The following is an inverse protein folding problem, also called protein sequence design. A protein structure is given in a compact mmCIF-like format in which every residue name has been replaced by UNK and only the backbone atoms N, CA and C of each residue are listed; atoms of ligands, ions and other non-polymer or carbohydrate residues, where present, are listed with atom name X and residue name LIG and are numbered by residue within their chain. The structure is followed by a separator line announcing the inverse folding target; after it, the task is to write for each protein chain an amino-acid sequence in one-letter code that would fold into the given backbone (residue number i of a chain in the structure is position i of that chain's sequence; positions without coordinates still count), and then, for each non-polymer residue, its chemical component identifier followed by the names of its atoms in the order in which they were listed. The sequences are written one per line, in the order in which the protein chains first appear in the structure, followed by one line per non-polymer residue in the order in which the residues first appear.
data_IF_841847599615
#
_entry.id   IF_841847599615
#
_cell.length_a   1.000
_cell.length_b   1.000
_cell.length_c   1.000
_cell.angle_alpha   90.00
_cell.angle_beta   90.00
_cell.angle_gamma   90.00
#
_symmetry.space_group_name_H-M   'P 1'
#
loop_
_entity.id
_entity.type
_entity.pdbx_description
1 polymer ?
#
# COMPACT_ATOMS: atom_id res chain seq x y z
N UNK A 1 -12.81 -6.13 -9.43
CA UNK A 1 -11.20 -6.97 -8.97
C UNK A 1 -10.51 -7.52 -9.87
N UNK A 2 -9.43 -7.93 -9.93
CA UNK A 2 -8.68 -8.55 -10.49
C UNK A 2 -8.72 -10.45 -10.11
N UNK A 3 -9.09 -11.05 -11.04
CA UNK A 3 -9.00 -12.43 -10.38
C UNK A 3 -8.82 -13.56 -11.60
N UNK A 4 -7.18 -14.33 -11.06
CA UNK A 4 -6.86 -15.18 -11.78
C UNK A 4 -6.83 -16.26 -11.59
N UNK A 5 -7.14 -17.62 -12.26
CA UNK A 5 -7.12 -18.73 -12.08
C UNK A 5 -5.69 -19.49 -13.04
N UNK A 6 -4.45 -19.02 -12.90
CA UNK A 6 -3.43 -19.08 -13.66
C UNK A 6 -2.64 -20.61 -13.51
N UNK A 7 -1.98 -20.92 -14.52
CA UNK A 7 -0.42 -21.65 -13.99
C UNK A 7 0.28 -21.46 -14.19
N UNK A 8 0.82 -20.23 -14.26
CA UNK A 8 1.81 -19.82 -14.57
C UNK A 8 2.05 -19.00 -13.14
N UNK A 9 3.19 -18.79 -12.43
CA UNK A 9 3.31 -18.47 -10.55
C UNK A 9 3.43 -16.83 -11.02
N UNK A 10 3.27 -16.34 -11.96
CA UNK A 10 3.07 -14.82 -12.14
C UNK A 10 2.39 -14.17 -13.02
N UNK A 11 1.45 -13.15 -12.66
CA UNK A 11 0.73 -12.13 -13.18
C UNK A 11 0.76 -10.97 -13.40
N UNK A 12 0.73 -10.09 -14.35
CA UNK A 12 1.48 -8.82 -14.73
C UNK A 12 0.28 -7.89 -15.40
N UNK A 13 -0.21 -6.80 -14.66
CA UNK A 13 -0.68 -6.06 -15.47
C UNK A 13 0.14 -4.52 -15.80
N UNK A 14 0.73 -4.51 -17.27
CA UNK A 14 1.50 -3.90 -17.46
C UNK A 14 0.97 -2.68 -18.00
N UNK A 15 -0.26 -2.28 -17.48
CA UNK A 15 -0.96 -0.34 -18.35
C UNK A 15 -1.31 0.00 -16.79
N UNK A 16 -2.16 -0.65 -16.11
CA UNK A 16 -3.03 0.13 -14.63
C UNK A 16 -3.37 -1.17 -14.23
N UNK A 17 -3.50 -1.14 -13.27
CA UNK A 17 -4.04 -2.11 -11.73
C UNK A 17 -5.29 -0.92 -11.01
N UNK A 18 -5.77 -1.49 -10.55
CA UNK A 18 -6.90 -0.79 -9.56
C UNK A 18 -7.34 -2.03 -9.03
N UNK A 19 -7.59 -1.51 -7.53
CA UNK A 19 -8.01 -2.74 -6.33
C UNK A 19 -8.95 -2.02 -5.13
N UNK A 20 -10.18 -2.42 -5.19
CA UNK A 20 -10.91 -2.43 -3.80
C UNK A 20 -10.52 -3.41 -3.01
N UNK A 21 -10.41 -2.63 -1.79
CA UNK A 21 -10.46 -3.52 -0.04
C UNK A 21 -11.32 -3.26 0.46
N UNK A 22 -12.18 -4.18 0.67
CA UNK A 22 -13.67 -3.97 1.57
C UNK A 22 -14.06 -4.70 2.82
N UNK A 23 -14.86 -3.78 3.59
CA UNK A 23 -14.63 -4.01 5.07
C UNK A 23 -15.89 -5.37 5.48
N UNK A 24 -16.23 -5.87 6.39
CA UNK A 24 -17.16 -6.74 6.96
C UNK A 24 -18.45 -6.51 5.94
N UNK A 25 -18.89 -5.27 6.03
CA UNK A 25 -19.80 -5.08 5.60
C UNK A 25 -20.08 -5.02 3.69
N UNK A 26 -18.53 -5.11 3.43
CA UNK A 26 -18.70 -5.15 1.97
C UNK A 26 -18.71 -3.83 1.40
N UNK A 27 -18.72 -2.75 2.30
CA UNK A 27 -18.46 -1.26 1.86
C UNK A 27 -16.77 -1.19 1.56
N UNK A 28 -16.32 -0.68 0.12
CA UNK A 28 -14.76 -0.06 0.17
C UNK A 28 -14.55 0.63 1.18
N UNK A 29 -13.04 0.37 1.90
CA UNK A 29 -12.45 1.34 2.59
C UNK A 29 -11.48 1.09 2.65
N UNK A 30 -10.66 0.66 1.25
CA UNK A 30 -9.73 1.41 0.73
C UNK A 30 -8.94 1.02 -0.58
N UNK A 31 -8.48 1.82 -1.15
CA UNK A 31 -8.69 1.90 -3.03
C UNK A 31 -6.84 1.68 -3.03
N UNK A 32 -6.55 0.77 -4.21
CA UNK A 32 -5.31 1.10 -4.66
C UNK A 32 -5.17 1.02 -5.63
N UNK A 33 -4.06 2.14 -6.68
CA UNK A 33 -4.17 2.18 -8.13
C UNK A 33 -2.32 2.64 -8.22
N UNK A 34 -2.36 1.66 -9.54
CA UNK A 34 -1.30 1.82 -10.10
C UNK A 34 -0.78 1.78 -11.49
N UNK A 35 0.28 1.94 -12.19
CA UNK A 35 0.13 1.69 -13.49
C UNK A 35 1.27 0.04 -13.92
N UNK A 36 1.72 -0.13 -12.93
CA UNK A 36 2.19 -1.80 -12.97
C UNK A 36 2.08 -2.38 -12.21
N UNK A 37 1.22 -3.89 -12.11
CA UNK A 37 1.36 -4.74 -10.84
C UNK A 37 2.14 -6.16 -11.48
N UNK A 38 2.64 -6.82 -10.49
CA UNK A 38 2.51 -8.25 -10.79
C UNK A 38 2.80 -9.02 -9.65
N UNK A 39 2.21 -10.12 -10.06
CA UNK A 39 1.79 -10.89 -9.34
C UNK A 39 2.89 -11.94 -8.65
N UNK A 40 2.92 -12.20 -7.42
CA UNK A 40 4.34 -13.10 -7.15
C UNK A 40 3.50 -14.26 -6.64
N UNK A 41 3.02 -15.88 -7.20
CA UNK A 41 2.21 -16.55 -6.69
C UNK A 41 2.87 -17.02 -5.49
N UNK A 42 4.23 -17.54 -5.85
CA UNK A 42 4.41 -18.26 -4.82
C UNK A 42 4.54 -18.07 -3.01
N UNK A 43 5.11 -16.51 -3.42
CA UNK A 43 4.92 -15.60 -1.79
C UNK A 43 3.79 -14.91 -1.60
N UNK A 44 2.45 -15.24 -2.34
CA UNK A 44 1.15 -14.26 -1.83
C UNK A 44 1.42 -13.01 -1.85
N UNK A 45 2.54 -12.15 -2.78
CA UNK A 45 2.29 -11.48 -3.14
C UNK A 45 2.19 -10.81 -4.19
N UNK A 46 2.24 -9.52 -3.82
CA UNK A 46 2.02 -8.17 -5.27
C UNK A 46 2.97 -7.13 -5.15
N UNK A 47 3.52 -7.42 -6.30
CA UNK A 47 5.07 -5.71 -6.51
C UNK A 47 3.66 -4.46 -7.26
N UNK A 48 3.76 -3.59 -7.13
CA UNK A 48 3.55 -2.48 -7.81
C UNK A 48 4.21 -1.43 -7.71
N UNK A 49 4.33 -0.37 -9.12
CA UNK A 49 5.26 0.33 -9.15
C UNK A 49 4.29 1.45 -10.35
N UNK A 50 5.54 2.17 -10.36
CA UNK A 50 4.92 3.56 -11.21
C UNK A 50 3.25 4.23 -10.34
N UNK A 51 3.86 5.32 -10.02
CA UNK A 51 2.55 5.80 -9.32
C UNK A 51 1.68 5.50 -8.47
N UNK A 52 1.75 4.58 -7.75
CA UNK A 52 1.21 3.60 -6.77
C UNK A 52 0.72 4.79 -5.92
N UNK A 53 -0.62 4.95 -5.41
CA UNK A 53 -1.35 5.62 -4.62
C UNK A 53 -2.22 4.39 -4.33
N UNK A 54 -2.43 4.24 -2.81
CA UNK A 54 -3.11 3.68 -1.83
C UNK A 54 -4.48 5.05 -0.87
N UNK A 55 -5.61 5.13 -1.11
CA UNK A 55 -6.16 5.94 -0.22
C UNK A 55 -7.24 5.12 0.25
N UNK A 56 -7.81 5.21 1.81
CA UNK A 56 -8.48 4.69 2.17
C UNK A 56 -9.90 6.07 2.50
N UNK A 57 -11.20 5.32 2.96
CA UNK A 57 -12.56 6.48 3.24
C UNK A 57 -12.55 7.06 3.52
N UNK A 58 -11.56 7.32 4.89
CA UNK A 58 -11.21 8.51 5.52
C UNK A 58 -10.29 9.49 5.43
N UNK A 59 -9.59 9.36 4.11
CA UNK A 59 -8.95 10.98 3.75
C UNK A 59 -7.37 10.58 3.58
N UNK A 60 -7.10 9.18 4.14
CA UNK A 60 -5.46 8.97 4.03
C UNK A 60 -5.27 8.48 2.85
N UNK A 61 -4.12 8.81 2.50
CA UNK A 61 -3.36 8.71 1.19
C UNK A 61 -1.96 8.20 1.61
N UNK A 62 -1.52 7.50 0.48
CA UNK A 62 -0.28 7.33 0.21
C UNK A 62 0.24 7.10 -1.24
N UNK A 63 1.58 7.92 -0.78
CA UNK A 63 1.77 7.49 -2.61
C UNK A 63 3.26 7.16 -2.24
N UNK A 64 3.75 6.17 -3.39
CA UNK A 64 4.97 5.76 -3.46
C UNK A 64 5.28 5.61 -4.99
N UNK A 65 6.88 5.47 -5.23
CA UNK A 65 6.91 4.55 -6.97
C UNK A 65 6.83 3.09 -6.53
N UNK A 66 7.08 2.31 -5.54
CA UNK A 66 6.82 0.73 -5.31
C UNK A 66 6.62 0.47 -4.21
N UNK A 67 5.62 -0.51 -4.34
CA UNK A 67 5.16 -0.93 -3.00
C UNK A 67 5.00 -2.59 -3.26
N UNK A 68 4.69 -3.42 -1.85
CA UNK A 68 4.79 -4.44 -2.03
C UNK A 68 3.36 -4.98 -1.24
N UNK A 69 2.78 -6.02 -1.56
CA UNK A 69 1.42 -5.76 -0.75
C UNK A 69 1.57 -7.94 -0.73
N UNK A 70 1.29 -7.65 0.49
CA UNK A 70 1.51 -9.15 1.35
C UNK A 70 -0.08 -9.44 1.72
N UNK A 71 -0.41 -10.25 1.03
CA UNK A 71 -2.03 -10.70 0.82
C UNK A 71 -2.24 -11.62 2.11
N UNK A 72 -1.51 -12.15 2.29
CA UNK A 72 -1.92 -12.95 3.40
C UNK A 72 -1.76 -12.42 4.82
N UNK A 73 -0.98 -11.31 5.26
CA UNK A 73 -1.06 -10.64 5.87
C UNK A 73 -1.96 -9.45 6.03
N UNK A 74 -2.23 -9.15 5.15
CA UNK A 74 -2.70 -8.21 4.57
C UNK A 74 -2.51 -6.71 5.08
N UNK A 75 -0.67 -6.69 4.38
CA UNK A 75 -0.43 -5.16 4.56
C UNK A 75 0.29 -5.09 3.51
N UNK A 76 1.15 -3.35 3.73
CA UNK A 76 1.80 -3.11 2.49
C UNK A 76 3.50 -2.96 3.02
N UNK A 77 3.83 -2.82 2.04
CA UNK A 77 5.61 -2.50 2.67
C UNK A 77 6.23 -1.71 1.28
N UNK A 78 7.17 -0.92 1.52
CA UNK A 78 8.35 -1.09 0.95
C UNK A 78 9.68 -0.37 1.33
N UNK A 79 10.70 -0.20 1.09
CA UNK A 79 11.83 0.76 1.16
C UNK A 79 12.26 1.63 0.15
N UNK A 80 11.57 1.89 -0.05
CA UNK A 80 11.28 3.14 -0.95
C UNK A 80 10.72 4.54 -0.07
N UNK A 81 11.15 5.94 -0.96
CA UNK A 81 10.35 6.96 -0.11
C UNK A 81 9.11 6.82 -0.34
N UNK A 82 8.24 7.41 0.90
CA UNK A 82 6.60 7.64 0.32
C UNK A 82 6.53 8.68 1.18
N UNK A 83 5.25 9.22 0.37
CA UNK A 83 4.33 10.51 0.87
C UNK A 83 3.14 10.06 1.36
N UNK A 84 2.84 10.26 2.60
CA UNK A 84 1.37 9.97 3.75
C UNK A 84 0.83 11.51 3.93
N UNK A 85 -0.55 11.42 3.66
CA UNK A 85 -1.32 12.52 3.63
C UNK A 85 -2.27 12.23 5.01
N UNK A 86 -2.42 12.20 6.19
CA UNK A 86 -3.30 11.88 7.26
C UNK A 86 -4.53 12.62 7.06
N UNK A 87 -6.15 11.97 6.89
CA UNK A 87 -7.16 12.63 6.72
C UNK A 87 -7.43 13.35 5.70
N UNK A 88 -8.02 14.42 5.75
CA UNK A 88 -8.32 15.56 4.97
C UNK A 88 -7.57 16.67 5.29
N UNK A 89 -6.37 17.05 6.17
CA UNK A 89 -5.90 18.39 6.50
C UNK A 89 -4.49 17.88 5.27
N UNK A 90 -3.58 19.20 5.20
CA UNK A 90 -3.05 19.67 4.52
C UNK A 90 -1.65 19.17 4.57
N UNK A 91 -1.61 18.08 5.65
CA UNK A 91 -0.21 17.73 6.36
C UNK A 91 0.24 15.94 5.77
N UNK A 92 1.56 16.78 5.21
CA UNK A 92 2.28 15.18 5.10
C UNK A 92 3.37 14.84 5.82
N UNK A 93 3.40 13.46 5.72
CA UNK A 93 4.42 12.83 6.34
C UNK A 93 5.55 12.18 5.17
N UNK A 94 6.55 12.12 5.34
CA UNK A 94 7.62 11.95 4.27
C UNK A 94 8.82 10.74 4.87
N UNK A 95 8.34 9.84 4.20
CA UNK A 95 8.99 8.79 4.82
C UNK A 95 10.29 7.92 3.81
N UNK A 96 11.57 8.81 4.02
CA UNK A 96 12.46 8.71 3.26
C UNK A 96 13.32 6.83 3.28
N UNK A 97 13.10 6.40 4.49
CA UNK A 97 13.41 4.69 4.56
C UNK A 97 12.13 4.11 4.06
N UNK A 98 11.45 4.32 3.59
CA UNK A 98 10.13 3.39 3.82
C UNK A 98 8.76 3.30 4.54
N UNK A 99 7.99 2.19 4.37
CA UNK A 99 7.22 2.13 5.22
C UNK A 99 6.35 0.35 5.34
N UNK A 100 5.49 0.24 6.27
CA UNK A 100 4.80 -1.05 6.13
C UNK A 100 3.51 -0.12 7.40
N UNK A 101 2.40 -0.80 6.41
CA UNK A 101 0.69 -0.46 6.76
C UNK A 101 0.00 -2.32 6.51
N UNK A 102 -1.16 -1.66 7.42
CA UNK A 102 -2.28 -2.68 6.84
C UNK A 102 -2.72 -1.50 5.70
N UNK A 103 -4.12 -2.79 5.48
CA UNK A 103 -4.19 -2.45 3.59
C UNK A 103 -5.44 -1.13 3.94
N UNK A 104 -5.68 -0.64 5.16
CA UNK A 104 -6.49 0.66 5.51
C UNK A 104 -5.89 1.35 5.46
N UNK A 105 -4.80 1.59 5.95
CA UNK A 105 -3.64 2.46 6.40
C UNK A 105 -3.76 3.01 8.08
N UNK A 106 -4.74 2.63 8.65
CA UNK A 106 -4.72 2.90 10.07
C UNK A 106 -3.54 2.93 11.17
N UNK A 107 -2.40 1.72 10.55
CA UNK A 107 -1.68 2.02 11.52
C UNK A 107 -0.45 1.61 10.33
N UNK A 108 0.58 2.91 10.27
CA UNK A 108 1.62 2.86 9.47
C UNK A 108 2.91 3.15 10.31
N UNK A 109 3.60 2.29 10.10
CA UNK A 109 5.15 2.74 10.76
C UNK A 109 6.29 3.02 9.40
N UNK A 110 7.00 4.10 9.70
CA UNK A 110 7.91 4.14 9.20
C UNK A 110 9.48 4.33 9.39
N UNK A 111 10.21 3.41 8.03
CA UNK A 111 11.09 3.07 8.28
C UNK A 111 12.17 4.25 8.32
N UNK A 112 13.38 4.42 9.46
CA UNK A 112 14.32 5.41 9.53
C UNK A 112 14.88 4.74 8.67
N UNK A 113 16.09 5.65 7.62
CA UNK A 113 17.32 5.54 7.09
C UNK A 113 18.84 5.60 7.82
N UNK A 114 18.46 5.18 9.04
CA UNK A 114 19.15 5.32 9.71
C UNK A 114 19.42 4.07 10.89
N UNK A 115 19.76 3.04 10.34
CA UNK A 115 20.43 2.07 11.25
C UNK A 115 18.80 1.13 11.94
N UNK A 116 17.75 1.06 10.60
CA UNK A 116 16.95 0.11 10.87
C UNK A 116 16.02 0.41 12.12
N UNK A 117 16.72 1.97 12.66
CA UNK A 117 15.15 2.76 13.36
C UNK A 117 13.82 3.04 13.08
N UNK A 118 13.00 2.83 14.27
CA UNK A 118 11.34 3.56 13.03
C UNK A 118 10.70 3.90 13.62
N UNK A 119 9.07 4.41 13.74
CA UNK A 119 8.11 5.30 14.72
C UNK A 119 6.92 5.00 13.75
N UNK A 120 6.33 5.20 14.95
CA UNK A 120 4.24 4.73 14.30
C UNK A 120 3.95 5.81 14.40
N UNK A 121 3.22 6.24 13.61
CA UNK A 121 2.33 7.71 13.82
C UNK A 121 0.71 6.72 13.72
N UNK A 122 -0.20 6.76 14.66
CA UNK A 122 -1.33 6.73 15.44
C UNK A 122 -2.10 7.00 14.47
N UNK A 123 -3.33 6.90 14.32
CA UNK A 123 -4.29 7.21 13.27
C UNK A 123 -4.57 8.78 14.10
N UNK A 124 -5.18 8.30 14.71
CA UNK A 124 -6.06 9.79 16.10
C UNK A 124 -5.20 10.64 16.21
N UNK A 125 -3.81 11.03 15.52
CA UNK A 125 -3.33 12.04 15.87
C UNK A 125 -3.21 13.18 15.10
N UNK A 126 -3.63 12.88 14.00
CA UNK A 126 -4.12 13.98 12.78
C UNK A 126 -5.60 14.45 13.07
#
# INVERSE_FOLDING_TARGET
MLRYLLDTPKVEFPKTMHVDFYDDTLAIESQLNCKYGRYLENDNKVFLRDSVVVFNRTGDTLWTDELYWDQLKGEFYTNKFVRVKKGFNSTYILGYGGMRSDQTLNNITFFSVREGSYFTVPDSTY
#
